data_IF_814176956062
#
_entry.id   IF_814176956062
#
_cell.length_a   1.000
_cell.length_b   1.000
_cell.length_c   1.000
_cell.angle_alpha   90.00
_cell.angle_beta   90.00
_cell.angle_gamma   90.00
#
_symmetry.space_group_name_H-M   'P 1'
#
loop_
_entity.id
_entity.type
_entity.pdbx_description
1 polymer ?
#
# COMPACT_ATOMS: atom_id res chain seq x y z
N UNK A 1 -26.53 -2.31 7.15
CA UNK A 1 -26.20 -2.46 8.71
C UNK A 1 -24.96 -2.48 8.87
N UNK A 2 -24.51 -1.15 9.32
CA UNK A 2 -22.89 -1.15 9.46
C UNK A 2 -22.55 -1.91 10.93
N UNK A 3 -21.97 -3.02 11.68
CA UNK A 3 -21.41 -3.83 12.53
C UNK A 3 -20.55 -2.84 12.90
N UNK A 4 -20.78 -1.81 13.97
CA UNK A 4 -19.66 -0.78 14.50
C UNK A 4 -18.69 -2.00 15.16
N UNK A 5 -17.64 -2.11 14.49
CA UNK A 5 -16.80 -2.83 15.15
C UNK A 5 -15.70 -2.48 16.33
N UNK A 6 -16.69 -2.38 18.03
CA UNK A 6 -16.27 -2.18 18.61
C UNK A 6 -14.82 -2.47 19.25
N UNK A 7 -14.12 -1.53 19.37
CA UNK A 7 -13.16 -0.89 20.56
C UNK A 7 -11.55 -1.58 20.34
N UNK A 8 -12.04 -2.89 19.26
CA UNK A 8 -10.67 -4.03 19.23
C UNK A 8 -10.32 -3.76 17.81
N UNK A 9 -10.67 -2.74 17.26
CA UNK A 9 -9.96 -2.86 15.53
C UNK A 9 -9.39 -1.62 15.65
N UNK A 10 -7.96 -2.15 14.33
CA UNK A 10 -7.04 -0.81 13.97
C UNK A 10 -7.63 -0.08 12.86
N UNK A 11 -7.09 1.23 13.29
CA UNK A 11 -6.84 1.93 11.86
C UNK A 11 -6.20 2.19 11.10
N UNK A 12 -6.06 2.30 9.77
CA UNK A 12 -5.07 2.04 8.41
C UNK A 12 -5.53 3.16 8.23
N UNK A 13 -4.29 3.83 7.21
CA UNK A 13 -3.81 4.46 6.34
C UNK A 13 -3.34 3.76 5.26
N UNK A 14 -3.42 4.15 4.05
CA UNK A 14 -2.52 3.14 2.54
C UNK A 14 -2.27 4.46 1.79
N UNK A 15 -1.82 5.46 1.55
CA UNK A 15 -1.29 6.75 0.32
C UNK A 15 -0.28 6.21 -0.52
N UNK A 16 -0.38 6.36 -2.06
CA UNK A 16 0.71 6.57 -2.52
C UNK A 16 0.80 8.23 -2.43
N UNK A 17 2.38 8.21 -1.97
CA UNK A 17 2.63 10.22 -1.39
C UNK A 17 3.81 10.78 -2.81
N UNK A 18 3.81 10.08 -4.16
CA UNK A 18 4.60 10.61 -5.03
C UNK A 18 5.80 11.43 -4.35
N UNK A 19 6.75 10.67 -3.84
CA UNK A 19 7.78 11.40 -2.77
C UNK A 19 7.98 12.10 -2.06
N UNK A 20 8.61 12.99 -2.01
CA UNK A 20 8.35 14.69 -1.26
C UNK A 20 7.27 15.71 -1.59
N UNK A 21 6.55 15.43 -2.76
CA UNK A 21 6.09 16.29 -3.36
C UNK A 21 4.48 16.51 -2.33
N UNK A 22 4.04 16.18 -1.23
CA UNK A 22 2.35 16.43 -0.79
C UNK A 22 2.94 15.74 0.64
N UNK A 23 4.45 15.87 1.17
CA UNK A 23 4.28 16.01 2.57
C UNK A 23 3.81 16.47 3.92
N UNK A 24 3.37 17.56 3.22
CA UNK A 24 2.83 18.66 4.46
C UNK A 24 1.47 18.43 4.19
N UNK A 25 0.57 17.98 2.76
CA UNK A 25 -0.73 17.16 3.44
C UNK A 25 -0.58 16.33 3.53
N UNK A 26 -0.01 14.98 3.46
CA UNK A 26 0.01 14.02 3.73
C UNK A 26 0.12 13.95 5.13
N UNK A 27 0.93 14.80 6.23
CA UNK A 27 1.04 14.67 7.65
C UNK A 27 0.28 15.52 8.25
N UNK A 28 -0.89 16.33 7.80
CA UNK A 28 -2.06 17.71 7.62
C UNK A 28 -2.82 15.99 8.11
N UNK A 29 -2.91 15.33 6.85
CA UNK A 29 -4.24 14.36 6.68
C UNK A 29 -3.45 13.37 7.84
N UNK A 30 -3.10 12.98 7.99
CA UNK A 30 -2.29 11.86 8.62
C UNK A 30 -2.79 11.98 10.48
N UNK A 31 -2.37 13.30 10.69
CA UNK A 31 -2.83 14.07 12.06
C UNK A 31 -4.12 14.25 12.74
N UNK A 32 -4.88 14.28 11.51
CA UNK A 32 -6.27 14.62 11.38
C UNK A 32 -7.29 13.56 12.05
N UNK A 33 -6.67 12.05 11.10
CA UNK A 33 -7.56 10.93 10.65
C UNK A 33 -6.56 9.93 12.28
N UNK A 34 -5.74 10.81 12.87
CA UNK A 34 -4.51 9.63 13.67
C UNK A 34 -4.73 8.10 13.58
N UNK A 35 -4.22 7.33 12.63
CA UNK A 35 -4.61 5.74 11.53
C UNK A 35 -3.76 5.41 12.80
N UNK A 36 -3.96 4.12 13.47
CA UNK A 36 -3.00 3.32 13.92
C UNK A 36 -1.92 2.80 13.26
N UNK A 37 -2.03 2.46 12.31
CA UNK A 37 -0.97 2.17 10.83
C UNK A 37 -1.28 3.03 9.70
N UNK A 38 -0.05 3.39 8.78
CA UNK A 38 -0.31 3.67 7.97
C UNK A 38 0.71 3.09 6.75
N UNK A 39 0.61 2.59 5.56
CA UNK A 39 1.21 2.16 4.68
C UNK A 39 1.74 3.36 3.60
N UNK A 40 2.82 3.37 3.07
CA UNK A 40 3.13 4.58 2.16
C UNK A 40 3.75 3.68 0.68
N UNK A 41 3.20 4.17 -0.22
CA UNK A 41 4.10 3.90 -1.73
C UNK A 41 5.29 5.44 -2.05
N UNK A 42 5.92 5.40 -2.86
CA UNK A 42 7.19 6.12 -3.37
C UNK A 42 7.20 7.07 -2.46
N UNK A 43 7.46 6.18 -0.84
CA UNK A 43 7.99 7.05 -0.14
C UNK A 43 9.62 7.64 -0.31
N UNK A 44 10.11 8.99 0.04
CA UNK A 44 11.91 8.60 -0.12
C UNK A 44 12.29 8.37 1.30
N UNK A 45 13.04 7.49 1.15
CA UNK A 45 13.91 7.57 2.84
C UNK A 45 14.06 8.18 4.06
N UNK A 46 14.26 9.56 3.73
CA UNK A 46 14.44 10.57 4.53
C UNK A 46 13.24 11.39 5.09
N UNK A 47 12.15 11.35 4.28
CA UNK A 47 10.63 11.88 4.50
C UNK A 47 9.84 10.57 5.53
N UNK A 48 10.88 9.06 5.88
CA UNK A 48 9.81 8.31 6.52
C UNK A 48 9.93 8.63 7.64
N UNK A 49 11.08 9.29 8.27
CA UNK A 49 11.78 9.39 9.65
C UNK A 49 11.18 11.31 9.96
N UNK A 50 10.62 12.13 9.26
CA UNK A 50 10.12 13.34 9.28
C UNK A 50 8.92 13.09 8.97
N UNK A 51 8.22 12.17 8.13
CA UNK A 51 6.61 12.03 8.76
C UNK A 51 6.20 11.46 9.99
N UNK A 52 7.15 10.36 10.55
CA UNK A 52 7.02 9.35 11.75
C UNK A 52 7.03 10.43 12.89
N UNK A 53 8.23 11.25 13.01
CA UNK A 53 8.14 12.35 13.53
C UNK A 53 7.17 13.63 13.92
N UNK A 54 6.58 13.72 13.00
CA UNK A 54 5.39 15.02 12.36
C UNK A 54 4.36 14.59 13.21
N UNK A 55 4.42 12.99 12.61
CA UNK A 55 2.39 12.20 13.30
C UNK A 55 2.75 11.64 14.36
N UNK A 56 3.84 11.43 15.42
CA UNK A 56 4.24 10.49 16.10
C UNK A 56 4.39 9.14 16.20
N UNK A 57 4.76 8.90 15.12
CA UNK A 57 5.07 7.36 14.50
C UNK A 57 6.40 6.60 15.28
N UNK A 58 6.39 6.33 16.18
CA UNK A 58 7.42 5.47 16.77
C UNK A 58 8.00 4.34 16.34
N UNK A 59 7.09 3.89 15.14
CA UNK A 59 7.52 2.52 14.75
C UNK A 59 7.92 2.59 13.47
N UNK A 60 8.74 2.20 12.68
CA UNK A 60 9.01 2.19 10.95
C UNK A 60 9.82 1.41 10.31
N UNK A 61 9.17 0.80 9.03
CA UNK A 61 9.74 -0.13 8.31
C UNK A 61 9.71 0.61 7.04
N UNK A 62 11.07 0.52 6.36
CA UNK A 62 11.20 0.99 5.24
C UNK A 62 11.36 0.18 4.77
N UNK A 63 11.08 -0.14 3.15
CA UNK A 63 11.83 -1.44 2.25
C UNK A 63 12.47 -0.22 1.06
N UNK A 64 13.75 -0.31 0.60
CA UNK A 64 14.13 0.68 -1.24
C UNK A 64 13.74 -0.36 -1.93
N UNK A 65 13.00 0.45 -2.91
CA UNK A 65 12.74 0.10 -3.89
C UNK A 65 14.13 -0.11 -4.78
N UNK A 66 14.08 1.74 -5.27
CA UNK A 66 15.35 1.81 -6.12
C UNK A 66 15.59 3.64 -5.51
N UNK A 67 16.50 4.21 -6.10
CA UNK A 67 17.30 5.56 -6.08
C UNK A 67 16.35 6.04 -7.04
N UNK A 68 15.58 6.98 -6.77
CA UNK A 68 14.78 7.97 -8.00
C UNK A 68 15.75 8.74 -8.54
N UNK A 69 15.78 9.51 -9.62
CA UNK A 69 16.73 10.28 -9.73
C UNK A 69 15.85 11.77 -9.96
N UNK A 70 16.93 12.83 -9.48
CA UNK A 70 16.43 13.88 -9.53
C UNK A 70 17.70 15.21 -9.80
N UNK A 71 17.29 16.21 -9.76
CA UNK A 71 18.57 17.36 -10.00
C UNK A 71 19.29 17.57 -9.01
N UNK A 72 18.80 16.89 -7.79
CA UNK A 72 19.93 16.96 -6.96
C UNK A 72 20.96 15.79 -5.92
N UNK A 73 20.09 14.76 -7.09
CA UNK A 73 20.97 13.66 -7.17
C UNK A 73 20.00 12.42 -6.60
N UNK A 74 20.36 11.26 -6.98
CA UNK A 74 19.43 9.94 -6.82
C UNK A 74 18.72 9.85 -5.18
N UNK A 75 17.97 9.65 -5.06
CA UNK A 75 17.50 9.54 -3.68
C UNK A 75 16.94 8.00 -3.47
N UNK A 76 17.10 7.07 -2.39
CA UNK A 76 16.04 6.11 -2.09
C UNK A 76 14.73 6.36 -2.03
N UNK A 77 13.95 5.51 -2.91
CA UNK A 77 12.63 5.30 -2.50
C UNK A 77 12.07 4.32 -2.64
N UNK A 78 11.15 4.44 -2.02
CA UNK A 78 10.62 2.61 -1.44
C UNK A 78 9.13 2.47 -1.20
N UNK A 79 8.68 1.79 -0.37
CA UNK A 79 7.21 1.44 0.57
C UNK A 79 7.53 1.41 2.04
N UNK A 80 6.81 2.17 3.13
CA UNK A 80 7.02 1.92 4.49
C UNK A 80 5.70 1.73 5.05
N UNK A 81 6.21 1.15 6.19
CA UNK A 81 5.10 1.19 7.04
C UNK A 81 4.98 1.97 8.52
N UNK A 82 4.38 2.80 9.35
CA UNK A 82 4.76 3.55 10.28
C UNK A 82 3.56 3.24 10.97
N UNK A 83 3.82 3.26 12.32
CA UNK A 83 2.76 2.35 13.27
C UNK A 83 2.85 3.24 14.69
N UNK A 84 1.67 3.71 15.64
CA UNK A 84 1.71 4.00 16.67
C UNK A 84 2.40 2.91 17.56
N UNK A 85 1.76 1.68 17.30
CA UNK A 85 2.03 0.03 18.00
C UNK A 85 3.31 -0.05 17.70
N UNK A 86 3.98 -1.25 18.49
CA UNK A 86 4.99 -1.55 18.47
C UNK A 86 4.97 -3.23 17.15
N UNK A 87 6.21 -2.96 16.39
CA UNK A 87 5.49 -4.44 15.26
C UNK A 87 6.66 -5.85 16.43
N UNK A 88 5.51 -7.01 16.49
CA UNK A 88 6.04 -8.11 17.03
C UNK A 88 6.96 -8.70 15.84
N UNK A 89 6.78 -8.51 14.67
CA UNK A 89 7.51 -9.13 13.60
C UNK A 89 7.57 -7.70 12.32
N UNK A 90 8.71 -7.83 11.50
CA UNK A 90 8.47 -6.85 10.49
C UNK A 90 9.56 -8.27 9.15
N UNK A 91 9.14 -8.15 7.92
CA UNK A 91 9.56 -8.69 7.01
C UNK A 91 9.19 -8.15 5.80
N UNK A 92 10.48 -8.39 4.98
CA UNK A 92 10.17 -8.27 3.34
C UNK A 92 10.46 -9.38 2.71
N UNK A 93 9.52 -9.46 1.68
CA UNK A 93 9.37 -10.98 0.75
C UNK A 93 9.35 -9.76 -0.49
N UNK A 94 10.55 -10.14 -1.45
CA UNK A 94 10.85 -9.96 -2.93
C UNK A 94 9.64 -10.85 -3.86
N UNK A 95 9.23 -10.11 -4.51
CA UNK A 95 8.28 -10.51 -5.62
C UNK A 95 8.71 -10.63 -7.12
N UNK A 96 9.11 -9.54 -7.44
CA UNK A 96 9.96 -8.93 -8.48
C UNK A 96 10.83 -7.98 -8.60
N UNK A 97 11.47 -7.40 -10.17
CA UNK A 97 12.41 -6.56 -10.11
C UNK A 97 13.53 -7.11 -10.32
N UNK A 98 14.97 -6.77 -10.71
CA UNK A 98 16.16 -7.07 -10.88
C UNK A 98 17.18 -6.41 -9.88
N UNK A 99 16.66 -5.18 -9.64
CA UNK A 99 17.32 -4.27 -8.74
C UNK A 99 17.43 -4.39 -7.30
N UNK A 100 18.74 -3.99 -6.69
CA UNK A 100 19.28 -4.17 -5.22
C UNK A 100 18.27 -3.58 -4.34
N UNK A 101 18.10 -2.95 -4.72
CA UNK A 101 16.98 -1.59 -3.57
C UNK A 101 17.87 -0.46 -3.67
N UNK A 102 18.98 -0.53 -4.53
CA UNK A 102 20.21 0.81 -4.10
C UNK A 102 20.41 1.49 -6.14
N UNK A 103 20.02 0.50 -6.91
CA UNK A 103 20.36 0.98 -8.23
C UNK A 103 19.53 2.47 -8.58
N UNK A 104 20.37 3.24 -9.32
CA UNK A 104 19.47 4.32 -9.87
C UNK A 104 18.45 4.03 -10.74
N UNK A 105 16.71 4.25 -10.76
CA UNK A 105 15.86 3.91 -11.78
C UNK A 105 16.37 4.02 -13.02
N UNK A 106 16.45 3.10 -13.76
CA UNK A 106 16.71 3.46 -15.53
C UNK A 106 14.89 3.35 -15.96
N UNK A 107 14.68 5.04 -16.61
CA UNK A 107 13.26 4.99 -17.14
C UNK A 107 13.28 4.47 -18.69
N UNK A 108 14.43 4.35 -19.28
CA UNK A 108 14.59 4.33 -20.78
C UNK A 108 13.88 3.35 -21.59
N UNK A 109 13.30 2.12 -20.67
CA UNK A 109 12.53 1.09 -20.96
C UNK A 109 11.59 0.20 -19.84
N UNK A 110 10.82 -0.46 -20.52
CA UNK A 110 10.23 -1.48 -19.45
C UNK A 110 11.18 -2.29 -18.80
N UNK A 111 11.86 -3.11 -19.53
CA UNK A 111 12.97 -3.87 -19.05
C UNK A 111 14.15 -3.30 -18.25
N UNK A 112 14.38 -1.52 -18.83
CA UNK A 112 15.69 -1.33 -18.03
C UNK A 112 15.06 -0.84 -16.01
N UNK A 113 13.53 -0.49 -16.15
CA UNK A 113 12.80 -0.19 -15.07
C UNK A 113 12.63 -1.53 -13.88
N UNK A 114 12.40 -2.81 -14.66
CA UNK A 114 12.25 -3.50 -14.10
C UNK A 114 14.01 -4.02 -13.35
N UNK A 115 14.75 -4.14 -14.81
CA UNK A 115 16.09 -4.20 -13.70
C UNK A 115 16.61 -3.48 -12.92
N UNK A 116 16.53 -2.12 -13.12
CA UNK A 116 16.83 -1.19 -11.79
C UNK A 116 16.18 -1.26 -10.30
N UNK A 117 14.90 -1.77 -10.64
CA UNK A 117 13.58 -1.36 -9.67
C UNK A 117 13.49 -2.82 -8.99
N UNK A 118 13.24 -2.81 -7.79
CA UNK A 118 12.74 -4.24 -6.85
C UNK A 118 11.64 -4.20 -6.28
N UNK A 119 10.36 -4.74 -6.64
CA UNK A 119 9.31 -5.07 -6.06
C UNK A 119 9.46 -6.04 -4.85
N UNK A 120 8.62 -5.68 -3.89
CA UNK A 120 8.53 -6.30 -2.43
C UNK A 120 7.46 -6.03 -1.83
N UNK A 121 6.63 -6.69 -1.35
CA UNK A 121 5.67 -6.50 -0.02
C UNK A 121 6.69 -6.63 1.02
N UNK A 122 6.11 -5.52 1.73
CA UNK A 122 6.28 -5.03 3.58
C UNK A 122 5.15 -5.62 4.00
N UNK A 123 5.35 -6.82 5.17
CA UNK A 123 4.71 -7.25 5.99
C UNK A 123 5.63 -6.90 7.58
N UNK A 124 3.97 -6.04 8.50
CA UNK A 124 4.69 -6.11 9.65
C UNK A 124 3.15 -6.77 10.61
N UNK A 125 3.73 -7.83 11.97
CA UNK A 125 2.86 -8.19 12.69
C UNK A 125 2.53 -7.48 13.62
N UNK A 126 1.61 -6.50 14.67
CA UNK A 126 1.14 -6.04 15.16
C UNK A 126 0.07 -6.47 16.01
N UNK A 127 0.39 -6.95 17.68
CA UNK A 127 -0.24 -6.95 19.07
C UNK A 127 -0.95 -6.13 19.70
N UNK A 128 -2.46 -6.14 19.38
CA UNK A 128 -3.10 -4.90 20.27
C UNK A 128 -4.27 -5.61 20.53
N UNK A 129 -4.98 -5.64 21.89
CA UNK A 129 -5.85 -6.43 22.35
C UNK A 129 -5.93 -7.82 22.52
N UNK A 130 -4.68 -8.17 22.44
CA UNK A 130 -4.66 -9.94 22.55
C UNK A 130 -4.89 -10.55 21.27
N UNK A 131 -5.21 -9.86 20.40
CA UNK A 131 -5.21 -10.00 18.82
C UNK A 131 -3.86 -9.71 17.82
N UNK A 132 -3.26 -10.65 17.29
CA UNK A 132 -2.27 -10.18 15.98
C UNK A 132 -2.69 -9.69 14.71
N UNK A 133 -2.64 -8.81 14.23
CA UNK A 133 -3.04 -7.89 12.57
C UNK A 133 -1.50 -8.24 12.09
N UNK A 134 -1.73 -8.49 11.16
CA UNK A 134 -0.44 -8.67 9.72
C UNK A 134 -0.93 -7.60 8.94
N UNK A 135 -0.31 -6.51 8.94
CA UNK A 135 -0.55 -5.80 7.61
C UNK A 135 0.50 -5.47 6.85
N UNK A 136 0.39 -5.78 5.26
CA UNK A 136 0.75 -6.14 4.30
C UNK A 136 0.93 -4.23 3.34
N UNK A 137 2.20 -4.05 2.66
CA UNK A 137 2.20 -3.01 1.71
C UNK A 137 2.77 -3.45 0.30
N UNK A 138 2.59 -2.69 -0.53
CA UNK A 138 2.91 -2.91 -1.43
C UNK A 138 3.18 -1.56 -2.49
N UNK A 139 4.05 -1.57 -3.85
CA UNK A 139 4.20 -0.63 -4.74
C UNK A 139 4.17 -1.74 -6.00
N UNK A 140 3.45 -2.19 -6.44
CA UNK A 140 3.41 -3.40 -7.81
C UNK A 140 3.91 -2.97 -9.07
N UNK A 141 4.86 -3.43 -9.90
CA UNK A 141 5.58 -2.74 -10.98
C UNK A 141 3.99 -2.20 -11.64
N UNK A 142 4.70 -1.22 -12.27
CA UNK A 142 4.14 0.13 -13.50
C UNK A 142 3.94 -0.24 -14.57
N UNK A 143 2.98 -0.20 -15.72
CA UNK A 143 3.50 -0.10 -17.28
C UNK A 143 2.36 0.77 -17.70
N UNK A 144 2.85 1.37 -18.82
CA UNK A 144 2.53 2.20 -20.11
C UNK A 144 1.07 1.87 -20.06
N UNK A 145 0.33 2.98 -20.18
CA UNK A 145 -1.16 3.29 -20.25
C UNK A 145 -1.86 1.62 -19.74
N UNK A 146 -1.58 1.47 -18.23
CA UNK A 146 -2.40 0.71 -17.65
C UNK A 146 -2.49 -0.99 -18.69
N UNK A 147 -1.85 -0.97 -19.54
CA UNK A 147 -1.65 -2.46 -20.04
C UNK A 147 -1.25 -3.65 -19.06
N UNK A 148 -1.60 -4.43 -19.47
CA UNK A 148 -1.52 -5.73 -18.46
C UNK A 148 0.41 -6.80 -19.22
N UNK A 149 1.28 -6.41 -18.89
CA UNK A 149 2.42 -6.99 -19.50
C UNK A 149 2.83 -8.65 -18.93
N UNK A 150 3.48 -9.22 -19.66
CA UNK A 150 3.68 -10.51 -19.09
C UNK A 150 4.62 -10.44 -17.89
N UNK A 151 5.69 -9.70 -17.63
CA UNK A 151 5.82 -9.46 -16.13
C UNK A 151 5.27 -9.27 -15.16
N UNK A 152 4.19 -8.16 -15.31
CA UNK A 152 3.32 -8.02 -14.70
C UNK A 152 2.32 -9.67 -14.12
N UNK A 153 2.05 -9.97 -14.88
CA UNK A 153 1.69 -12.03 -15.01
C UNK A 153 2.16 -12.54 -13.97
N UNK A 154 3.44 -12.57 -14.04
CA UNK A 154 4.64 -13.09 -13.15
C UNK A 154 5.13 -12.80 -11.75
N UNK A 155 5.00 -11.51 -12.24
CA UNK A 155 5.17 -10.49 -10.37
C UNK A 155 3.84 -10.91 -9.41
N UNK A 156 2.47 -11.29 -10.51
CA UNK A 156 1.43 -11.16 -9.48
C UNK A 156 1.21 -12.86 -9.37
N UNK A 157 1.73 -13.85 -10.05
CA UNK A 157 1.82 -15.02 -9.77
C UNK A 157 2.33 -15.41 -8.38
N UNK A 158 3.76 -14.90 -8.54
CA UNK A 158 5.05 -14.89 -7.47
C UNK A 158 4.46 -13.87 -6.06
N UNK A 159 3.53 -12.88 -6.17
CA UNK A 159 3.36 -12.24 -4.79
C UNK A 159 1.87 -13.30 -4.49
N UNK A 160 0.95 -13.97 -5.12
CA UNK A 160 -0.02 -14.91 -4.60
C UNK A 160 0.49 -15.80 -4.27
N UNK A 161 1.91 -16.50 -4.80
CA UNK A 161 2.46 -17.80 -4.35
C UNK A 161 2.66 -17.51 -3.24
N UNK A 162 3.29 -16.12 -2.87
CA UNK A 162 4.48 -16.63 -1.68
C UNK A 162 3.29 -15.87 -0.65
N UNK A 163 2.31 -14.95 -0.49
CA UNK A 163 1.62 -14.81 0.38
C UNK A 163 0.26 -15.91 0.52
N UNK A 164 0.30 -16.97 0.01
CA UNK A 164 -0.45 -18.32 -0.28
C UNK A 164 -1.02 -18.79 1.29
N UNK A 165 -0.19 -18.92 2.33
CA UNK A 165 -0.29 -19.19 3.72
C UNK A 165 -0.54 -18.35 4.35
N UNK A 166 -0.39 -16.71 3.85
CA UNK A 166 -0.54 -15.55 5.24
C UNK A 166 -2.05 -15.43 5.37
N UNK A 167 -2.43 -15.09 6.70
CA UNK A 167 -3.48 -14.28 7.28
C UNK A 167 -2.69 -12.57 7.08
N UNK A 168 -3.45 -12.35 6.36
CA UNK A 168 -2.83 -10.68 6.24
C UNK A 168 -4.27 -10.23 5.32
N UNK A 169 -4.35 -8.40 5.90
CA UNK A 169 -4.74 -7.23 5.13
C UNK A 169 -3.43 -6.83 3.99
N UNK A 170 -3.85 -6.61 2.81
CA UNK A 170 -2.85 -6.14 1.67
C UNK A 170 -3.45 -4.53 1.42
N UNK A 171 -2.50 -3.77 1.42
CA UNK A 171 -2.96 -2.80 0.78
C UNK A 171 -1.73 -2.16 -0.30
N UNK A 172 -1.63 -1.06 -0.97
CA UNK A 172 -1.22 -0.41 -1.84
C UNK A 172 -1.64 -0.02 -3.42
N UNK A 173 -0.71 0.25 -3.97
CA UNK A 173 -0.90 0.93 -5.20
C UNK A 173 -0.40 -0.46 -6.41
N UNK A 174 -1.28 -1.02 -6.53
CA UNK A 174 -1.17 -2.06 -7.88
C UNK A 174 -1.06 -2.07 -8.91
N UNK A 175 -1.03 -0.67 -9.64
CA UNK A 175 -0.73 -0.14 -10.91
C UNK A 175 -1.36 -0.96 -12.19
N UNK A 176 -2.35 -1.75 -11.11
CA UNK A 176 -3.54 -2.28 -12.26
C UNK A 176 -4.77 -1.98 -11.91
N UNK A 177 -5.51 -1.08 -12.99
CA UNK A 177 -7.00 -0.71 -12.85
C UNK A 177 -7.51 -2.43 -12.40
N UNK A 178 -8.60 -1.95 -11.90
CA UNK A 178 -9.76 -2.63 -11.18
C UNK A 178 -10.34 -3.32 -12.41
N UNK A 179 -10.64 -3.10 -13.10
CA UNK A 179 -11.39 -3.66 -14.56
C UNK A 179 -10.45 -4.56 -15.64
N UNK A 180 -8.91 -4.86 -15.19
CA UNK A 180 -7.83 -5.38 -15.71
C UNK A 180 -7.65 -6.78 -14.88
N UNK A 181 -6.63 -7.54 -15.99
CA UNK A 181 -6.51 -8.52 -15.75
C UNK A 181 -5.58 -9.00 -13.85
N UNK A 182 -4.97 -8.29 -13.80
CA UNK A 182 -3.91 -8.29 -12.60
C UNK A 182 -5.12 -7.87 -11.45
N UNK A 183 -5.46 -6.91 -11.48
CA UNK A 183 -6.45 -6.83 -10.09
C UNK A 183 -7.72 -7.83 -9.81
N UNK A 184 -7.89 -7.89 -10.87
CA UNK A 184 -9.36 -9.51 -11.37
C UNK A 184 -8.51 -10.90 -10.69
N UNK A 185 -6.74 -10.99 -10.79
CA UNK A 185 -6.35 -12.05 -9.76
C UNK A 185 -6.33 -11.77 -8.61
N UNK A 186 -5.88 -10.51 -8.08
CA UNK A 186 -5.84 -10.32 -6.40
C UNK A 186 -7.31 -10.25 -5.92
N UNK A 187 -8.16 -9.99 -6.44
CA UNK A 187 -9.54 -10.08 -5.82
C UNK A 187 -9.82 -11.56 -5.92
N UNK A 188 -9.54 -12.27 -6.69
CA UNK A 188 -10.25 -13.66 -7.24
C UNK A 188 -9.90 -14.74 -5.89
N UNK A 189 -8.44 -14.04 -5.04
CA UNK A 189 -7.65 -14.56 -4.01
C UNK A 189 -8.32 -13.54 -2.75
N UNK A 190 -8.35 -12.61 -2.29
CA UNK A 190 -8.91 -11.99 -1.12
C UNK A 190 -10.00 -10.81 -1.91
N UNK A 191 -10.46 -10.59 -0.66
CA UNK A 191 -11.59 -9.83 -0.51
C UNK A 191 -10.84 -8.43 -0.71
N UNK A 192 -11.26 -8.13 -2.25
CA UNK A 192 -11.21 -6.29 -2.59
C UNK A 192 -12.68 -5.67 -1.13
N UNK A 193 -11.71 -4.69 -0.57
CA UNK A 193 -13.00 -3.99 0.20
C UNK A 193 -12.98 -2.47 -0.35
N UNK A 194 -12.32 -1.95 -0.96
CA UNK A 194 -12.77 -1.05 -1.52
C UNK A 194 -13.95 -0.88 -1.94
N UNK A 195 -15.03 0.50 -1.78
CA UNK A 195 -16.13 0.04 -2.53
C UNK A 195 -16.69 0.31 -4.08
N UNK A 196 -17.55 -0.46 -4.83
CA UNK A 196 -17.41 -0.48 -6.07
C UNK A 196 -17.63 0.90 -6.63
N UNK A 197 -18.25 1.94 -5.75
CA UNK A 197 -18.60 2.99 -6.03
C UNK A 197 -17.56 3.99 -6.49
N UNK A 198 -16.11 3.75 -6.01
CA UNK A 198 -15.16 4.53 -6.40
C UNK A 198 -14.74 4.00 -7.35
N UNK A 199 -14.31 4.54 -8.69
CA UNK A 199 -13.73 4.76 -9.88
C UNK A 199 -12.72 4.90 -9.66
N UNK A 200 -12.38 5.47 -9.42
CA UNK A 200 -10.55 6.16 -9.29
C UNK A 200 -9.87 6.61 -8.09
N UNK A 201 -9.17 6.12 -7.88
CA UNK A 201 -8.11 6.05 -6.79
C UNK A 201 -6.98 7.42 -6.92
N UNK A 202 -7.04 8.14 -8.61
CA UNK A 202 -6.27 9.30 -8.49
C UNK A 202 -7.01 10.26 -8.28
N UNK A 203 -6.60 11.20 -7.55
CA UNK A 203 -6.66 12.76 -6.94
C UNK A 203 -6.54 13.69 -8.57
N UNK A 204 -7.86 13.83 -9.24
CA UNK A 204 -7.98 14.55 -10.07
C UNK A 204 -7.44 16.01 -10.52
N UNK A 205 -7.32 17.05 -9.54
CA UNK A 205 -6.55 17.80 -9.22
C UNK A 205 -4.68 17.92 -8.89
N UNK A 206 -4.48 16.92 -8.00
CA UNK A 206 -2.93 16.71 -8.16
C UNK A 206 -2.41 15.94 -9.23
N UNK A 207 -2.99 14.79 -9.89
CA UNK A 207 -2.02 14.08 -10.58
C UNK A 207 -1.95 14.68 -12.20
N UNK A 208 -0.72 14.61 -12.18
CA UNK A 208 -0.01 15.30 -13.69
C UNK A 208 -0.90 14.80 -14.94
N UNK A 209 -1.56 14.00 -15.31
CA UNK A 209 -2.40 13.76 -16.33
C UNK A 209 -3.98 14.14 -15.95
N UNK A 210 -4.58 15.27 -14.66
CA UNK A 210 -5.63 15.39 -14.62
C UNK A 210 -6.35 14.27 -14.35
N UNK A 211 -8.03 14.06 -14.41
CA UNK A 211 -8.83 13.32 -14.39
C UNK A 211 -8.76 12.06 -14.85
N UNK A 212 -8.15 10.84 -14.29
CA UNK A 212 -8.17 9.21 -14.74
C UNK A 212 -9.56 8.72 -14.15
N UNK A 213 -9.87 7.91 -15.12
CA UNK A 213 -11.01 6.89 -14.04
C UNK A 213 -10.12 5.73 -13.85
N UNK A 214 -9.30 5.55 -13.08
CA UNK A 214 -8.17 4.47 -12.52
C UNK A 214 -8.52 3.95 -11.49
N UNK A 215 -8.67 2.67 -10.98
CA UNK A 215 -8.59 2.42 -9.56
C UNK A 215 -7.54 1.46 -9.37
N UNK A 216 -6.50 2.23 -8.70
CA UNK A 216 -5.33 1.47 -9.30
C UNK A 216 -4.77 0.90 -7.35
N UNK A 217 -5.72 1.68 -6.59
CA UNK A 217 -4.69 1.17 -5.38
C UNK A 217 -6.24 0.53 -4.64
N UNK A 218 -5.67 -0.32 -3.32
CA UNK A 218 -6.62 -1.23 -3.16
C UNK A 218 -6.41 -1.86 -1.77
N UNK A 219 -7.34 -2.47 -0.98
CA UNK A 219 -7.31 -3.08 0.79
C UNK A 219 -7.92 -4.32 0.37
N UNK A 220 -7.58 -5.26 0.32
CA UNK A 220 -7.40 -6.65 -0.10
C UNK A 220 -7.23 -7.45 2.01
N UNK A 221 -8.12 -8.33 1.80
CA UNK A 221 -7.59 -9.57 2.67
C UNK A 221 -7.98 -10.68 2.75
N UNK A 222 -7.53 -11.66 3.52
CA UNK A 222 -8.24 -12.84 3.77
C UNK A 222 -9.43 -13.01 4.68
N UNK A 223 -9.54 -14.16 4.40
CA UNK A 223 -10.88 -14.54 5.51
C UNK A 223 -11.01 -14.18 6.65
N UNK A 224 -10.21 -14.04 7.39
CA UNK A 224 -10.32 -14.20 9.07
C UNK A 224 -10.39 -12.64 9.02
N UNK A 225 -10.22 -11.77 8.47
CA UNK A 225 -10.14 -10.23 8.59
C UNK A 225 -11.81 -10.27 8.47
N UNK A 226 -12.16 -8.85 9.55
CA UNK A 226 -13.29 -7.73 8.93
C UNK A 226 -12.71 -6.54 8.72
N UNK A 227 -12.70 -6.09 7.70
CA UNK A 227 -12.35 -4.63 7.15
C UNK A 227 -13.53 -3.51 6.83
N UNK A 228 -13.59 -2.64 7.40
CA UNK A 228 -14.25 -2.28 7.10
C UNK A 228 -14.78 -0.48 7.12
N UNK A 229 -15.91 0.45 6.83
CA UNK A 229 -15.29 1.97 6.86
C UNK A 229 -14.48 2.60 5.99
N UNK A 230 -14.42 1.65 4.70
CA UNK A 230 -13.11 2.10 3.86
C UNK A 230 -13.96 3.41 2.91
N UNK A 231 -12.59 4.08 2.81
CA UNK A 231 -13.05 5.55 2.51
C UNK A 231 -11.94 6.28 1.59
N UNK A 232 -11.97 6.99 0.13
CA UNK A 232 -11.01 7.19 -0.15
C UNK A 232 -10.87 8.82 -0.35
N UNK A 233 -9.62 9.98 0.14
CA UNK A 233 -9.69 11.02 0.33
C UNK A 233 -9.22 11.60 -0.88
N UNK A 234 -9.67 12.85 -1.10
CA UNK A 234 -8.91 13.87 -1.98
C UNK A 234 -7.83 14.49 -1.28
N UNK A 235 -7.13 15.58 -1.95
CA UNK A 235 -6.28 16.62 -1.53
C UNK A 235 -5.27 16.22 -0.80
N UNK A 236 -4.53 14.93 -0.71
CA UNK A 236 -3.77 14.16 0.18
C UNK A 236 -2.29 14.27 -0.68
N UNK A 237 -3.08 13.70 -2.05
CA UNK A 237 -1.22 13.33 -2.80
C UNK A 237 -1.95 13.22 -4.38
N UNK A 238 -1.13 13.00 -5.22
CA UNK A 238 -2.12 12.57 -6.55
C UNK A 238 -2.55 11.37 -6.51
N UNK A 239 -2.50 10.44 -5.40
CA UNK A 239 -3.54 9.29 -5.04
C UNK A 239 -4.28 9.68 -4.04
N UNK A 240 -5.67 9.65 -4.40
CA UNK A 240 -6.54 9.57 -3.16
C UNK A 240 -5.89 8.66 -1.71
N UNK A 241 -6.12 9.28 -0.87
CA UNK A 241 -5.06 8.38 0.10
C UNK A 241 -6.50 7.68 0.79
N UNK A 242 -6.35 6.00 1.24
CA UNK A 242 -7.41 5.19 1.65
C UNK A 242 -7.73 5.01 3.34
N UNK A 243 -8.69 5.30 3.90
CA UNK A 243 -9.35 4.95 5.14
C UNK A 243 -9.64 4.00 5.59
N UNK A 244 -9.00 2.46 6.48
CA UNK A 244 -10.13 1.50 6.95
C UNK A 244 -10.17 1.15 8.15
N UNK A 245 -11.11 0.41 8.67
CA UNK A 245 -11.04 -0.01 10.26
C UNK A 245 -11.10 -1.87 9.86
N UNK A 246 -9.70 -2.31 10.61
CA UNK A 246 -9.23 -3.58 10.00
C UNK A 246 -9.83 -4.51 11.64
N UNK A 247 -10.93 -5.56 11.39
CA UNK A 247 -10.58 -6.04 13.09
C UNK A 247 -10.60 -7.48 12.18
N UNK A 248 -10.27 -8.51 13.61
CA UNK A 248 -10.33 -10.24 13.06
C UNK A 248 -11.88 -10.90 13.76
N UNK A 249 -11.52 -11.59 12.50
CA UNK A 249 -13.35 -12.42 13.11
C UNK A 249 -12.96 -13.56 13.78
N UNK A 250 -13.50 -13.20 15.27
CA UNK A 250 -13.48 -14.46 16.11
C UNK A 250 -14.09 -15.80 15.95
N UNK A 251 -13.10 -16.78 15.62
CA UNK A 251 -14.00 -18.06 15.66
C UNK A 251 -14.69 -18.69 16.40
N UNK A 252 -16.11 -18.18 16.00
CA UNK A 252 -16.90 -18.44 16.98
C UNK A 252 -18.36 -17.73 16.65
N UNK A 253 -18.74 -17.14 15.61
CA UNK A 253 -19.76 -16.49 15.26
C UNK A 253 -20.31 -17.07 13.89
N UNK A 254 -20.27 -18.62 14.02
CA UNK A 254 -20.88 -19.22 12.87
C UNK A 254 -22.46 -18.89 13.32
N UNK A 255 -23.06 -18.14 12.20
CA UNK A 255 -24.27 -17.81 12.04
C UNK A 255 -24.94 -18.57 12.34
N UNK A 256 -25.89 -18.49 13.01
CA UNK A 256 -27.05 -19.50 13.67
C UNK A 256 -28.55 -19.19 12.58
#
# INVERSE_FOLDING_TARGET
>A
MSMSLGGRGLALACINIERSKHLSAVATFLRGHAPDVTCLQEVVADDVDLLGEQVGYPHRFFIPMCRFPEPSGARPIGIAILSHHAFASSEEIRYAGGGSGRDVLDRSSEEARLRTNRYSVGLVAIALHGLSFTIATTHFPWSDHARTLDFQRSACDRLLDLLSDRSLVLCGDFNAPRSKEIFSRLAARWTDHVPSTYTTSLDPDLHRAGSLQLMVDGVFSTPDYDVGAVTLHQGVSDHCAITAQIGKRTTGEVAR
#
